data_IF_853516135406
#
_entry.id   IF_853516135406
#
_cell.length_a   1.000
_cell.length_b   1.000
_cell.length_c   1.000
_cell.angle_alpha   90.00
_cell.angle_beta   90.00
_cell.angle_gamma   90.00
#
_symmetry.space_group_name_H-M   'P 1'
#
loop_
_entity.id
_entity.type
_entity.pdbx_description
1 polymer ?
#
# COMPACT_ATOMS: atom_id res chain seq x y z
N UNK A 1 2.67 -1.07 20.16
CA UNK A 1 4.09 -1.46 21.55
C UNK A 1 3.50 -2.64 22.06
N UNK A 2 2.70 -3.88 21.19
CA UNK A 2 2.66 -5.39 21.79
C UNK A 2 2.95 -5.51 23.09
N UNK A 3 3.89 -6.36 22.80
CA UNK A 3 4.77 -7.02 24.79
C UNK A 3 5.42 -5.65 24.98
N UNK A 4 5.47 -4.69 25.04
CA UNK A 4 6.58 -3.73 25.22
C UNK A 4 5.42 -2.58 26.38
N UNK A 5 3.64 -2.97 26.16
CA UNK A 5 3.21 -1.85 27.37
C UNK A 5 3.59 -2.57 28.73
N UNK A 6 4.31 -1.52 29.47
CA UNK A 6 4.35 -1.67 30.98
C UNK A 6 3.57 -2.38 31.79
N UNK A 7 3.54 -2.71 32.52
CA UNK A 7 2.20 -3.35 33.92
C UNK A 7 1.20 -2.44 34.24
N UNK A 8 1.97 -1.23 34.54
CA UNK A 8 0.89 -0.18 34.83
C UNK A 8 -0.13 0.24 33.54
N UNK A 9 0.12 0.50 32.29
CA UNK A 9 -0.07 0.57 31.00
C UNK A 9 -1.43 -0.71 30.59
N UNK A 10 -0.58 -1.62 31.28
CA UNK A 10 -1.75 -2.80 30.94
C UNK A 10 -2.98 -2.92 31.75
N UNK A 11 -2.46 -2.46 32.86
CA UNK A 11 -3.64 -2.50 34.10
C UNK A 11 -4.77 -1.75 33.47
N UNK A 12 -4.34 -0.39 33.29
CA UNK A 12 -5.13 0.96 32.95
C UNK A 12 -5.92 0.62 31.31
N UNK A 13 -5.38 -0.15 30.76
CA UNK A 13 -5.68 -0.17 29.10
C UNK A 13 -6.53 -1.29 29.23
N UNK A 14 -7.03 -2.58 30.56
CA UNK A 14 -7.25 -4.06 30.34
C UNK A 14 -6.78 -4.67 29.62
N UNK A 15 -5.87 -4.70 29.44
CA UNK A 15 -4.72 -5.60 29.04
C UNK A 15 -4.10 -6.70 29.68
N UNK A 16 -4.01 -6.40 30.75
CA UNK A 16 -3.70 -7.63 31.79
C UNK A 16 -4.57 -8.85 31.72
N UNK A 17 -3.95 -9.82 31.58
CA UNK A 17 -4.66 -11.53 30.71
C UNK A 17 -4.79 -11.46 29.34
N UNK A 18 -4.44 -10.65 28.81
CA UNK A 18 -5.19 -10.69 27.20
C UNK A 18 -3.18 -10.56 26.03
N UNK A 19 -2.25 -10.69 27.34
CA UNK A 19 -0.70 -10.55 27.05
C UNK A 19 0.02 -11.23 27.68
N UNK A 20 1.21 -12.21 27.54
CA UNK A 20 1.88 -12.90 28.31
C UNK A 20 2.51 -11.91 29.30
N UNK A 21 2.92 -12.55 30.58
CA UNK A 21 3.13 -11.98 31.66
C UNK A 21 4.94 -11.09 31.70
N UNK A 22 5.58 -11.27 30.63
CA UNK A 22 6.21 -10.77 30.32
C UNK A 22 6.34 -9.63 29.48
N UNK A 23 7.05 -8.99 30.26
CA UNK A 23 7.31 -7.05 29.68
C UNK A 23 8.34 -7.24 28.95
N UNK A 24 8.44 -7.00 27.26
CA UNK A 24 9.65 -7.00 26.57
C UNK A 24 9.97 -5.83 25.72
N UNK A 25 11.11 -5.36 25.65
CA UNK A 25 11.92 -4.47 25.79
C UNK A 25 11.55 -3.95 23.79
N UNK A 26 11.69 -2.69 22.77
CA UNK A 26 11.16 -2.84 21.95
C UNK A 26 12.89 -3.98 21.24
N UNK A 27 13.85 -3.60 21.80
CA UNK A 27 14.84 -4.37 20.54
C UNK A 27 15.14 -5.56 21.06
N UNK A 28 14.21 -6.61 22.26
CA UNK A 28 13.89 -8.02 22.67
C UNK A 28 12.41 -8.22 21.13
N UNK A 29 11.70 -7.23 20.85
CA UNK A 29 10.73 -8.00 19.93
C UNK A 29 11.64 -7.36 18.59
N UNK A 30 12.25 -6.24 18.53
CA UNK A 30 12.85 -6.69 17.34
C UNK A 30 13.72 -7.85 16.82
N UNK A 31 14.60 -8.11 17.58
CA UNK A 31 15.74 -9.51 17.94
C UNK A 31 14.74 -10.76 17.41
N UNK A 32 13.00 -11.21 18.42
CA UNK A 32 12.44 -11.99 18.22
C UNK A 32 11.69 -11.75 16.70
N UNK A 33 12.00 -11.07 16.21
CA UNK A 33 11.05 -10.51 14.62
C UNK A 33 12.17 -10.97 13.54
N UNK A 34 13.90 -10.23 13.54
CA UNK A 34 14.49 -10.97 13.14
C UNK A 34 14.64 -12.56 12.71
N UNK A 35 15.31 -12.63 14.03
CA UNK A 35 15.09 -14.46 14.43
C UNK A 35 14.30 -15.26 13.94
N UNK A 36 12.74 -14.96 13.98
CA UNK A 36 12.08 -15.52 13.08
C UNK A 36 11.79 -15.15 11.38
N UNK A 37 12.40 -14.00 11.35
CA UNK A 37 12.91 -13.96 9.73
C UNK A 37 13.76 -14.92 9.14
N UNK A 38 14.96 -14.89 9.82
CA UNK A 38 16.48 -15.35 9.78
C UNK A 38 15.60 -17.60 9.72
N UNK A 39 14.56 -17.72 10.69
CA UNK A 39 14.02 -18.95 10.82
C UNK A 39 13.43 -19.19 9.47
N UNK A 40 12.74 -18.58 8.86
CA UNK A 40 12.25 -18.50 7.61
C UNK A 40 13.06 -18.69 6.26
N UNK A 41 14.23 -18.01 6.08
CA UNK A 41 15.04 -17.89 5.49
C UNK A 41 16.08 -19.52 5.47
N UNK A 42 16.08 -20.17 6.27
CA UNK A 42 16.77 -21.40 6.97
C UNK A 42 15.74 -22.32 6.11
N UNK A 43 14.50 -21.88 6.68
CA UNK A 43 13.27 -23.10 6.62
C UNK A 43 12.91 -23.47 5.11
N UNK A 44 13.05 -22.12 4.14
CA UNK A 44 12.82 -22.22 2.69
C UNK A 44 14.12 -22.26 1.79
N UNK A 45 15.06 -22.46 1.88
CA UNK A 45 16.03 -23.20 1.53
C UNK A 45 15.78 -24.37 0.64
N UNK A 46 16.37 -23.82 -0.87
CA UNK A 46 15.96 -24.91 -2.15
C UNK A 46 14.73 -24.88 -2.48
N UNK A 47 13.96 -23.89 -2.20
CA UNK A 47 12.58 -23.57 -2.96
C UNK A 47 12.65 -22.59 -3.49
N UNK A 48 11.62 -22.13 -4.71
CA UNK A 48 11.98 -21.16 -5.89
C UNK A 48 11.77 -19.96 -5.17
N UNK A 49 12.72 -18.98 -5.98
CA UNK A 49 12.64 -17.47 -5.54
C UNK A 49 11.74 -16.74 -5.28
N UNK A 50 10.72 -17.38 -5.82
CA UNK A 50 8.52 -16.69 -5.69
C UNK A 50 8.34 -17.40 -4.65
N UNK A 51 8.49 -18.64 -4.32
CA UNK A 51 8.02 -19.14 -2.93
C UNK A 51 8.29 -17.98 -1.70
N UNK A 52 10.08 -18.16 -1.83
CA UNK A 52 10.63 -17.60 -1.25
C UNK A 52 10.21 -16.27 -1.08
N UNK A 53 10.64 -15.45 -2.08
CA UNK A 53 9.71 -13.61 -1.82
C UNK A 53 8.55 -13.49 -1.08
N UNK A 54 7.58 -14.57 -1.58
CA UNK A 54 6.30 -13.96 -1.30
C UNK A 54 6.01 -14.50 0.39
N UNK A 55 6.90 -15.06 0.71
CA UNK A 55 7.09 -15.93 2.52
C UNK A 55 7.41 -14.97 3.49
N UNK A 56 8.49 -13.73 2.61
CA UNK A 56 9.34 -13.19 2.84
C UNK A 56 8.20 -11.82 3.39
N UNK A 57 7.90 -11.46 2.31
CA UNK A 57 7.23 -10.12 2.13
C UNK A 57 5.52 -10.76 3.25
N UNK A 58 5.21 -12.06 3.20
CA UNK A 58 4.05 -11.76 4.06
C UNK A 58 4.48 -12.24 5.50
N UNK A 59 5.63 -12.50 5.87
CA UNK A 59 5.78 -12.33 7.70
C UNK A 59 6.15 -10.59 7.63
N UNK A 60 6.78 -9.65 7.01
CA UNK A 60 6.72 -8.41 6.65
C UNK A 60 5.92 -7.74 6.70
N UNK A 61 4.52 -7.95 5.81
CA UNK A 61 3.37 -7.66 5.87
C UNK A 61 2.97 -7.82 7.29
N UNK A 62 2.83 -9.20 7.69
CA UNK A 62 2.49 -9.30 8.96
C UNK A 62 2.85 -8.14 10.31
N UNK A 63 3.99 -8.10 10.12
CA UNK A 63 4.40 -7.04 11.48
C UNK A 63 3.75 -5.78 11.04
N UNK A 64 3.09 -5.15 9.78
CA UNK A 64 3.18 -4.11 9.32
C UNK A 64 1.92 -3.97 10.03
N UNK A 65 1.27 -5.27 9.65
CA UNK A 65 -0.42 -5.36 10.28
C UNK A 65 -0.82 -4.82 11.67
N UNK A 66 0.44 -5.56 12.35
CA UNK A 66 0.37 -5.54 14.13
C UNK A 66 1.03 -4.36 14.51
N UNK A 67 2.15 -4.08 14.16
CA UNK A 67 3.11 -3.01 14.80
C UNK A 67 3.65 -2.32 13.39
N UNK A 68 3.36 -1.19 13.33
CA UNK A 68 3.76 -0.19 12.35
C UNK A 68 5.23 0.01 12.89
N UNK A 69 4.83 0.73 13.76
CA UNK A 69 6.78 1.29 14.81
C UNK A 69 7.61 0.07 14.13
N UNK A 70 7.30 -1.08 15.12
CA UNK A 70 8.36 -2.00 14.72
C UNK A 70 8.44 -2.43 13.62
N UNK A 71 7.58 -2.46 12.63
CA UNK A 71 7.19 -2.83 10.58
C UNK A 71 8.35 -1.63 10.38
N UNK A 72 8.64 -0.48 10.67
CA UNK A 72 9.35 0.90 9.94
C UNK A 72 10.76 0.77 10.44
N UNK A 73 11.07 0.82 11.93
CA UNK A 73 12.18 0.37 12.82
C UNK A 73 12.98 -1.00 11.57
N UNK A 74 12.45 -2.15 11.48
CA UNK A 74 12.84 -3.23 10.89
C UNK A 74 13.11 -3.04 9.73
N UNK A 75 12.34 -2.00 9.12
CA UNK A 75 12.76 -1.62 7.39
C UNK A 75 14.17 -0.81 7.27
N UNK A 76 13.72 0.43 8.34
CA UNK A 76 14.81 0.77 8.29
C UNK A 76 16.36 0.33 8.37
N UNK A 77 16.32 0.26 10.10
CA UNK A 77 17.56 -0.68 9.99
C UNK A 77 17.99 -1.54 8.97
N UNK A 78 17.49 -2.35 8.25
CA UNK A 78 18.16 -3.49 7.00
C UNK A 78 17.27 -3.05 5.58
N UNK A 79 17.25 -1.75 5.47
CA UNK A 79 16.73 -1.30 3.71
C UNK A 79 17.04 -2.02 2.50
N UNK A 80 18.50 -2.43 2.53
CA UNK A 80 19.03 -2.64 1.48
C UNK A 80 18.71 -4.65 1.25
N UNK A 81 18.24 -4.88 2.71
CA UNK A 81 17.78 -6.43 2.27
C UNK A 81 16.35 -6.67 2.08
N UNK A 82 15.51 -5.60 3.10
CA UNK A 82 14.33 -5.39 2.35
C UNK A 82 13.71 -4.79 1.40
N UNK A 83 14.17 -3.94 0.73
CA UNK A 83 13.48 -3.30 -0.01
C UNK A 83 13.22 -3.86 -1.35
N UNK A 84 13.86 -4.92 -1.77
CA UNK A 84 13.54 -5.59 -2.96
C UNK A 84 12.58 -7.09 -2.25
N UNK A 85 11.96 -7.11 -1.18
CA UNK A 85 11.04 -8.16 -0.32
C UNK A 85 9.59 -6.96 -0.28
N UNK A 86 9.96 -5.72 -0.51
CA UNK A 86 8.43 -4.95 0.06
C UNK A 86 7.90 -3.87 -1.42
N UNK A 87 9.30 -4.07 -2.32
CA UNK A 87 8.94 -3.35 -3.43
C UNK A 87 9.60 -4.05 -4.97
N UNK A 88 10.12 -3.82 -5.89
CA UNK A 88 10.49 -4.62 -6.54
C UNK A 88 11.58 -5.64 -6.49
N UNK A 89 11.30 -6.74 -6.84
CA UNK A 89 10.81 -7.04 -7.59
C UNK A 89 9.38 -7.99 -7.22
N UNK A 90 10.16 -8.06 -5.85
CA UNK A 90 8.56 -9.17 -5.09
C UNK A 90 7.16 -8.30 -5.03
N UNK A 91 7.00 -7.09 -5.35
CA UNK A 91 5.60 -6.51 -5.16
C UNK A 91 5.20 -6.67 -6.31
N UNK A 92 5.95 -6.85 -7.82
CA UNK A 92 5.04 -7.34 -8.62
C UNK A 92 4.15 -8.80 -8.41
N UNK A 93 4.68 -9.61 -7.94
CA UNK A 93 4.49 -10.95 -7.44
C UNK A 93 3.35 -11.13 -6.46
N UNK A 94 3.24 -9.60 -5.39
CA UNK A 94 1.99 -9.98 -4.61
C UNK A 94 1.09 -8.92 -5.28
N UNK A 95 1.34 -8.48 -6.37
CA UNK A 95 0.34 -7.72 -7.15
C UNK A 95 -0.56 -8.90 -7.92
N UNK A 96 0.08 -9.80 -8.57
CA UNK A 96 -0.18 -10.96 -9.56
C UNK A 96 -1.19 -11.68 -8.48
N UNK A 97 -0.58 -12.37 -7.43
CA UNK A 97 -1.76 -12.64 -6.16
C UNK A 97 -2.45 -12.17 -5.02
N UNK A 98 -2.47 -10.86 -5.48
CA UNK A 98 -3.19 -9.96 -4.18
C UNK A 98 -4.67 -10.45 -3.95
N UNK A 99 -5.49 -10.61 -4.46
CA UNK A 99 -6.80 -11.40 -4.26
C UNK A 99 -6.70 -12.36 -3.33
N UNK A 100 -5.84 -13.53 -3.56
CA UNK A 100 -5.41 -14.32 -2.69
C UNK A 100 -5.03 -14.19 -1.32
N UNK A 101 -3.90 -13.24 -1.56
CA UNK A 101 -3.24 -13.17 -0.48
C UNK A 101 -4.01 -11.95 0.31
N UNK A 102 -5.22 -11.27 0.38
CA UNK A 102 -5.60 -10.12 1.04
C UNK A 102 -5.71 -10.70 2.56
N UNK A 103 -5.70 -10.34 3.78
CA UNK A 103 -6.16 -10.29 5.03
C UNK A 103 -6.38 -8.98 5.98
N UNK A 104 -5.86 -7.68 5.65
CA UNK A 104 -6.48 -6.37 6.33
C UNK A 104 -6.83 -5.51 4.83
N UNK A 105 -7.01 -4.59 5.25
CA UNK A 105 -7.29 -3.49 3.91
C UNK A 105 -6.04 -2.18 4.64
N UNK A 106 -5.28 -2.30 3.43
CA UNK A 106 -4.18 -0.99 3.78
C UNK A 106 -4.05 0.12 2.52
N UNK A 107 -4.36 1.15 2.66
CA UNK A 107 -5.06 2.36 2.05
C UNK A 107 -6.48 2.78 2.32
N UNK A 108 -6.83 3.52 1.07
CA UNK A 108 -8.39 3.55 0.52
C UNK A 108 -8.29 3.26 -1.17
N UNK A 109 -9.75 2.93 -0.95
CA UNK A 109 -10.25 2.81 -2.28
C UNK A 109 -11.17 3.17 -3.06
N UNK A 110 -11.08 4.01 -3.93
CA UNK A 110 -11.94 4.64 -4.73
C UNK A 110 -12.79 3.90 -6.08
N UNK A 111 -13.85 3.86 -5.96
CA UNK A 111 -14.41 2.65 -7.69
C UNK A 111 -14.91 3.92 -8.34
N UNK A 112 -15.04 3.23 -9.15
CA UNK A 112 -16.41 4.20 -10.62
C UNK A 112 -17.62 3.87 -9.96
N UNK A 113 -18.25 3.10 -8.77
CA UNK A 113 -19.42 2.94 -8.65
C UNK A 113 -19.40 4.13 -7.63
N UNK A 114 -18.16 4.71 -6.94
CA UNK A 114 -18.11 5.71 -5.42
C UNK A 114 -18.68 7.47 -6.41
N UNK A 115 -18.31 7.09 -7.52
CA UNK A 115 -19.44 8.97 -8.69
C UNK A 115 -19.62 9.56 -7.35
N UNK A 116 -20.35 10.43 -7.07
CA UNK A 116 -20.28 11.52 -6.34
C UNK A 116 -20.79 11.53 -5.02
N UNK A 117 -19.96 10.82 -4.35
CA UNK A 117 -19.50 10.22 -3.08
C UNK A 117 -17.94 9.90 -2.55
N UNK A 118 -17.20 10.29 -3.32
CA UNK A 118 -15.77 10.74 -2.74
C UNK A 118 -15.30 11.80 -2.13
N UNK A 119 -16.27 12.57 -2.01
CA UNK A 119 -16.27 14.26 -1.00
C UNK A 119 -16.29 14.02 0.01
N UNK A 120 -17.28 12.61 0.28
CA UNK A 120 -17.67 12.06 1.44
C UNK A 120 -16.71 11.19 2.11
N UNK A 121 -16.47 10.16 1.31
CA UNK A 121 -15.94 8.85 1.70
C UNK A 121 -14.42 9.44 2.00
N UNK A 122 -13.53 10.35 1.41
CA UNK A 122 -12.56 10.70 2.00
C UNK A 122 -11.90 11.57 3.26
N UNK A 123 -12.73 11.51 4.06
CA UNK A 123 -13.14 11.56 5.44
C UNK A 123 -13.19 10.25 6.33
N UNK A 124 -13.13 9.33 5.58
CA UNK A 124 -13.13 7.60 6.43
C UNK A 124 -11.62 7.61 6.69
N UNK A 125 -10.82 8.16 6.23
CA UNK A 125 -9.29 7.97 6.82
C UNK A 125 -9.23 8.68 8.05
N UNK A 126 -8.45 7.74 8.66
CA UNK A 126 -8.84 7.92 10.34
C UNK A 126 -7.65 9.45 10.65
N UNK A 127 -6.76 9.13 10.03
CA UNK A 127 -5.22 10.80 10.32
C UNK A 127 -6.49 12.13 9.00
N UNK A 128 -5.98 12.89 10.43
CA UNK A 128 -6.16 14.54 9.87
C UNK A 128 -5.63 15.13 8.90
N UNK A 129 -4.18 14.60 8.73
CA UNK A 129 -3.28 15.04 8.05
C UNK A 129 -2.54 13.99 7.57
N UNK A 130 -2.63 13.99 5.97
CA UNK A 130 -1.55 12.98 4.83
C UNK A 130 -0.85 14.31 4.01
N UNK A 131 0.68 14.04 4.13
CA UNK A 131 1.67 14.88 3.64
C UNK A 131 1.70 14.10 2.23
N UNK A 132 1.71 12.82 1.93
CA UNK A 132 2.23 12.00 0.31
C UNK A 132 0.96 11.01 0.27
N UNK A 133 0.49 11.42 -1.01
CA UNK A 133 -0.16 10.19 -1.84
C UNK A 133 0.06 9.29 -2.76
N UNK A 134 0.11 7.80 -2.61
CA UNK A 134 1.03 7.62 -4.32
C UNK A 134 -0.82 6.66 -4.57
N UNK A 135 -1.03 7.06 -5.55
CA UNK A 135 -2.26 6.61 -6.65
C UNK A 135 -2.10 6.04 -7.41
N UNK A 136 -2.66 4.80 -7.42
CA UNK A 136 -2.84 3.60 -9.24
C UNK A 136 -4.00 4.04 -9.47
N UNK A 137 -4.49 3.11 -10.74
CA UNK A 137 -5.61 2.54 -11.37
C UNK A 137 -5.23 1.40 -11.47
N UNK A 138 -4.46 0.84 -11.39
CA UNK A 138 -3.61 -0.52 -11.80
C UNK A 138 -3.66 -1.11 -13.08
N UNK A 139 -3.39 -0.10 -13.72
CA UNK A 139 -3.78 -0.30 -15.54
C UNK A 139 -2.54 -0.60 -16.30
N UNK A 140 -1.19 -0.88 -15.59
CA UNK A 140 0.00 -0.53 -15.89
C UNK A 140 0.63 -1.24 -14.73
N UNK A 141 1.18 -2.15 -14.03
CA UNK A 141 1.68 -2.28 -12.98
C UNK A 141 2.91 -2.64 -13.59
N UNK A 142 3.61 -2.59 -13.52
CA UNK A 142 5.24 -2.53 -14.01
C UNK A 142 5.87 -2.89 -15.43
N UNK A 143 6.07 -4.31 -15.82
CA UNK A 143 5.80 -5.14 -16.72
C UNK A 143 5.04 -5.90 -16.96
N UNK A 144 4.07 -6.18 -16.25
CA UNK A 144 2.72 -7.16 -15.90
C UNK A 144 1.39 -6.95 -16.81
N UNK A 145 1.49 -5.60 -16.92
CA UNK A 145 0.27 -4.79 -17.39
C UNK A 145 -0.93 -4.26 -16.39
N UNK A 146 -2.23 -4.81 -17.01
CA UNK A 146 -3.24 -4.51 -16.29
C UNK A 146 -3.66 -5.65 -15.33
N UNK A 147 -3.52 -4.96 -13.71
CA UNK A 147 -3.95 -6.07 -12.52
C UNK A 147 -5.42 -5.68 -11.82
N UNK A 148 -6.10 -4.64 -12.10
CA UNK A 148 -6.72 -4.07 -11.36
C UNK A 148 -6.49 -3.73 -9.87
N UNK A 149 -7.67 -3.98 -9.17
CA UNK A 149 -7.06 -3.62 -7.84
C UNK A 149 -6.03 -4.37 -7.33
N UNK A 150 -5.39 -5.41 -7.77
CA UNK A 150 -5.05 -5.60 -7.34
C UNK A 150 -3.15 -5.45 -7.29
N UNK A 151 -3.37 -4.14 -8.41
CA UNK A 151 -2.54 -3.07 -8.43
C UNK A 151 -2.28 -2.39 -6.87
N UNK A 152 -2.65 -2.30 -6.16
CA UNK A 152 -2.65 -1.61 -4.75
C UNK A 152 -1.40 -1.94 -4.03
N UNK A 153 -0.81 -3.17 -4.45
CA UNK A 153 0.44 -3.62 -3.75
C UNK A 153 1.55 -2.62 -4.17
N UNK A 154 1.36 -1.47 -5.09
CA UNK A 154 2.89 -0.70 -5.76
C UNK A 154 2.57 0.51 -4.62
N UNK A 155 1.66 1.21 -4.68
CA UNK A 155 1.56 2.53 -3.86
C UNK A 155 1.76 1.91 -2.14
N UNK A 156 1.62 1.13 -1.48
CA UNK A 156 1.63 0.50 -0.57
C UNK A 156 3.41 0.15 -0.73
N UNK A 157 3.60 -0.36 -1.82
CA UNK A 157 5.52 -0.32 -1.04
C UNK A 157 6.22 0.68 -1.12
N UNK A 158 5.73 1.37 -2.43
CA UNK A 158 6.03 3.00 -2.74
C UNK A 158 6.30 3.69 -1.74
N UNK A 159 5.17 3.89 -0.94
CA UNK A 159 5.20 4.24 0.36
C UNK A 159 6.07 4.36 2.06
N UNK A 160 6.21 2.68 2.05
CA UNK A 160 6.98 2.06 2.21
C UNK A 160 8.68 2.10 2.53
N UNK A 161 8.90 2.36 1.07
CA UNK A 161 10.68 3.23 0.44
C UNK A 161 9.83 4.51 0.83
N UNK A 162 9.44 5.35 0.77
CA UNK A 162 9.42 6.82 0.86
C UNK A 162 9.92 7.28 2.84
N UNK A 163 9.13 5.87 3.21
CA UNK A 163 8.98 6.21 4.95
C UNK A 163 10.88 5.64 5.73
N UNK A 164 10.44 4.29 4.99
CA UNK A 164 11.82 4.03 5.22
C UNK A 164 13.54 4.79 5.04
N UNK A 165 13.12 5.32 3.85
CA UNK A 165 14.95 5.89 3.26
C UNK A 165 14.74 7.15 3.05
N UNK A 166 13.60 7.80 2.70
CA UNK A 166 13.15 9.50 3.10
C UNK A 166 12.72 9.88 4.21
N UNK A 167 12.33 9.23 5.33
CA UNK A 167 12.04 9.17 6.34
C UNK A 167 10.69 10.43 6.70
N UNK A 168 9.64 10.21 5.66
CA UNK A 168 8.25 10.27 5.87
C UNK A 168 8.29 9.92 6.63
N UNK A 169 7.47 10.72 7.56
CA UNK A 169 6.32 10.16 8.97
C UNK A 169 5.22 9.24 7.94
N UNK A 170 5.09 7.70 8.81
CA UNK A 170 4.20 6.50 8.51
C UNK A 170 2.63 7.16 8.78
N UNK A 171 2.05 8.04 9.22
CA UNK A 171 1.23 8.61 9.98
C UNK A 171 0.56 9.39 8.73
N UNK A 172 1.67 10.02 8.04
CA UNK A 172 1.06 11.04 7.20
C UNK A 172 1.36 10.27 5.40
N UNK A 173 0.97 9.48 5.63
CA UNK A 173 1.06 8.66 4.17
C UNK A 173 -0.08 7.80 3.62
N UNK A 174 -0.60 8.12 2.53
CA UNK A 174 -1.61 7.27 2.14
C UNK A 174 -1.59 6.51 0.58
N UNK A 175 -1.54 5.49 0.90
CA UNK A 175 -1.70 4.59 -0.04
C UNK A 175 -3.34 4.51 -1.06
N UNK A 176 -3.44 4.79 -2.53
CA UNK A 176 -4.83 4.93 -3.00
C UNK A 176 -5.17 4.26 -4.24
N UNK A 177 -6.12 3.34 -4.36
CA UNK A 177 -6.81 2.40 -5.49
C UNK A 177 -7.75 3.13 -5.72
N UNK A 178 -7.78 3.49 -7.45
CA UNK A 178 -8.56 3.86 -7.68
C UNK A 178 -9.15 2.62 -9.11
N UNK A 179 -10.31 2.10 -8.52
CA UNK A 179 -11.28 1.33 -9.11
C UNK A 179 -12.07 1.41 -10.49
N UNK A 180 -11.41 1.68 -11.06
CA UNK A 180 -12.48 2.04 -12.55
C UNK A 180 -12.76 1.10 -13.35
N UNK A 181 -12.67 -0.78 -12.72
CA UNK A 181 -12.42 -2.12 -13.64
C UNK A 181 -11.28 -1.97 -14.15
N UNK A 182 -11.24 -3.42 -15.11
CA UNK A 182 -9.85 -4.03 -15.37
C UNK A 182 -10.24 -4.69 -16.93
N UNK A 183 -9.31 -4.89 -18.07
CA UNK A 183 -9.27 -5.40 -19.05
C UNK A 183 -8.59 -6.51 -19.12
N UNK A 184 -8.27 -7.14 -18.15
CA UNK A 184 -7.71 -8.49 -17.31
C UNK A 184 -8.46 -9.28 -17.66
N UNK A 185 -8.86 -9.80 -18.54
CA UNK A 185 -9.66 -11.27 -18.79
C UNK A 185 -9.58 -12.52 -17.69
N UNK A 186 -8.27 -12.46 -17.51
CA UNK A 186 -8.37 -13.88 -16.14
C UNK A 186 -8.92 -13.06 -14.64
N UNK A 187 -8.33 -11.86 -14.26
CA UNK A 187 -9.36 -11.14 -13.44
C UNK A 187 -10.47 -11.12 -13.48
N UNK A 188 -11.53 -10.73 -14.64
CA UNK A 188 -12.88 -10.72 -14.76
C UNK A 188 -13.66 -12.03 -14.56
N UNK A 189 -13.09 -13.16 -14.98
CA UNK A 189 -13.47 -14.13 -14.95
C UNK A 189 -13.13 -14.99 -13.37
N UNK A 190 -12.17 -14.67 -12.74
CA UNK A 190 -11.52 -15.03 -10.91
C UNK A 190 -12.91 -14.30 -10.11
N UNK A 191 -13.39 -15.14 -9.57
CA UNK A 191 -14.38 -15.41 -8.30
C UNK A 191 -14.21 -14.77 -7.56
N UNK A 192 -12.41 -14.78 -6.93
CA UNK A 192 -11.86 -14.39 -5.95
C UNK A 192 -11.48 -13.03 -6.04
N UNK A 193 -11.50 -12.34 -7.38
CA UNK A 193 -11.26 -11.00 -7.26
C UNK A 193 -11.91 -10.09 -6.79
N UNK A 194 -11.00 -8.95 -6.00
CA UNK A 194 -11.55 -7.96 -5.11
C UNK A 194 -12.30 -6.65 -5.86
N UNK A 195 -11.81 -6.67 -7.04
CA UNK A 195 -12.08 -5.67 -7.90
C UNK A 195 -13.47 -5.70 -8.85
N UNK A 196 -14.06 -4.56 -9.00
CA UNK A 196 -15.01 -4.30 -9.82
C UNK A 196 -14.84 -5.15 -11.59
N UNK A 197 -15.96 -6.15 -11.23
CA UNK A 197 -15.68 -6.84 -12.81
C UNK A 197 -16.75 -6.39 -13.97
N UNK A 198 -15.58 -5.45 -14.28
CA UNK A 198 -16.23 -4.67 -15.13
C UNK A 198 -14.87 -4.33 -15.96
N UNK A 199 -15.08 -4.35 -17.73
CA UNK A 199 -13.49 -3.64 -18.34
C UNK A 199 -13.80 -1.75 -17.54
N UNK A 200 -12.67 -1.42 -18.11
CA UNK A 200 -11.80 -0.30 -17.69
C UNK A 200 -13.01 0.94 -18.17
N UNK A 201 -13.57 1.48 -17.42
CA UNK A 201 -13.95 3.22 -17.85
C UNK A 201 -12.58 3.83 -18.98
N UNK A 202 -13.52 4.49 -19.81
CA UNK A 202 -12.59 5.51 -21.22
C UNK A 202 -13.40 6.53 -21.34
N UNK A 203 -12.59 7.30 -21.74
CA UNK A 203 -12.98 8.70 -22.23
C UNK A 203 -13.43 9.59 -21.12
N UNK A 204 -14.60 10.59 -21.44
CA UNK A 204 -14.64 11.28 -20.05
C UNK A 204 -15.55 10.56 -18.81
N UNK A 205 -15.97 9.48 -19.04
CA UNK A 205 -16.65 8.92 -17.49
C UNK A 205 -15.26 8.60 -16.83
N UNK A 206 -13.97 7.94 -16.98
CA UNK A 206 -12.72 7.78 -16.62
C UNK A 206 -12.48 9.35 -15.92
N UNK A 207 -12.25 10.09 -16.91
CA UNK A 207 -11.71 11.80 -16.31
C UNK A 207 -12.46 11.98 -14.97
N UNK A 208 -14.20 12.10 -15.56
CA UNK A 208 -14.50 12.30 -14.41
C UNK A 208 -15.02 11.48 -12.84
N UNK A 209 -14.23 10.42 -12.78
CA UNK A 209 -13.72 9.59 -11.95
C UNK A 209 -12.87 10.75 -11.47
N UNK A 210 -11.50 10.85 -12.04
CA UNK A 210 -10.19 11.22 -11.98
C UNK A 210 -10.28 12.67 -11.16
N UNK A 211 -11.30 13.48 -11.85
CA UNK A 211 -11.72 14.74 -11.18
C UNK A 211 -12.29 14.79 -9.90
N UNK A 212 -12.90 13.84 -9.85
CA UNK A 212 -13.96 14.00 -8.46
C UNK A 212 -12.91 13.59 -7.31
N UNK A 213 -12.08 12.17 -7.46
CA UNK A 213 -10.95 11.71 -6.87
C UNK A 213 -9.74 12.96 -6.47
N UNK A 214 -9.46 13.67 -6.91
CA UNK A 214 -8.59 14.90 -7.23
C UNK A 214 -8.95 15.78 -6.46
N UNK A 215 -10.59 16.50 -6.54
CA UNK A 215 -10.84 17.34 -6.06
C UNK A 215 -11.08 16.93 -4.51
N UNK A 216 -11.38 15.76 -3.95
CA UNK A 216 -12.14 15.39 -2.98
C UNK A 216 -10.42 14.81 -1.94
N UNK A 217 -9.63 14.51 -2.52
CA UNK A 217 -8.06 15.19 -2.28
C UNK A 217 -7.52 16.27 -1.62
N UNK A 218 -7.94 17.39 -2.53
CA UNK A 218 -7.48 18.67 -2.17
C UNK A 218 -8.22 19.07 -1.37
N UNK A 219 -9.55 18.94 -1.59
CA UNK A 219 -10.33 19.77 -0.44
C UNK A 219 -10.28 19.31 1.15
N UNK A 220 -9.74 17.95 1.15
CA UNK A 220 -9.32 16.96 2.78
C UNK A 220 -7.89 17.70 3.11
N UNK A 221 -7.05 17.41 1.89
CA UNK A 221 -5.55 17.77 2.43
C UNK A 221 -4.93 18.32 1.18
N UNK A 222 -4.96 19.78 1.32
CA UNK A 222 -4.71 20.69 -0.07
C UNK A 222 -3.28 20.96 -0.32
N UNK A 223 -2.49 20.47 1.00
CA UNK A 223 -1.10 20.44 0.80
C UNK A 223 -0.25 19.11 0.08
N UNK A 224 -1.06 18.13 0.40
CA UNK A 224 -0.71 16.72 0.05
C UNK A 224 0.26 16.44 -0.92
N UNK A 225 0.85 15.77 -1.49
CA UNK A 225 2.14 15.46 -2.68
C UNK A 225 0.73 14.48 -2.96
N UNK A 226 0.07 14.29 -4.44
CA UNK A 226 -0.09 13.10 -5.33
C UNK A 226 0.39 12.56 -6.12
N UNK A 227 1.20 11.54 -6.00
CA UNK A 227 2.13 10.70 -7.02
C UNK A 227 1.21 9.62 -7.66
N UNK A 228 1.39 9.79 -9.61
CA UNK A 228 0.52 9.00 -10.08
C UNK A 228 1.69 7.89 -10.41
N UNK A 229 1.20 6.85 -10.17
CA UNK A 229 2.12 5.70 -10.45
C UNK A 229 1.32 4.15 -11.36
N UNK A 230 1.75 3.89 -12.22
CA UNK A 230 1.46 2.79 -12.84
C UNK A 230 0.46 2.84 -13.87
N UNK A 231 0.38 4.35 -14.13
CA UNK A 231 -0.87 4.83 -15.35
C UNK A 231 -0.81 3.98 -16.50
N UNK A 232 -1.37 3.41 -17.26
CA UNK A 232 -1.64 3.23 -18.76
C UNK A 232 -1.07 4.55 -19.27
N UNK A 233 -0.05 5.11 -20.13
CA UNK A 233 0.98 6.00 -20.61
C UNK A 233 -0.09 7.29 -20.76
N UNK A 234 -0.93 7.00 -22.09
CA UNK A 234 -2.25 7.60 -22.42
C UNK A 234 -2.66 8.46 -21.16
N UNK A 235 -3.11 7.88 -19.87
CA UNK A 235 -3.77 8.51 -18.97
C UNK A 235 -2.54 9.21 -17.97
N UNK A 236 -1.63 8.50 -18.23
CA UNK A 236 -0.20 9.16 -17.26
C UNK A 236 -0.36 10.90 -17.99
N UNK A 237 0.02 10.62 -18.87
CA UNK A 237 0.16 11.55 -19.55
C UNK A 237 -0.76 13.20 -19.42
N UNK A 238 -1.90 12.17 -19.83
CA UNK A 238 -3.65 13.22 -20.06
C UNK A 238 -3.69 14.03 -18.42
N UNK A 239 -3.71 12.85 -17.03
CA UNK A 239 -3.75 13.37 -16.11
C UNK A 239 -2.82 14.14 -15.53
N UNK A 240 -1.28 14.11 -15.93
CA UNK A 240 -0.44 14.88 -15.81
C UNK A 240 -0.91 16.35 -16.45
N UNK A 241 -0.85 16.30 -17.57
CA UNK A 241 -1.23 17.66 -17.85
C UNK A 241 -2.29 18.74 -17.71
N UNK A 242 -3.77 17.57 -17.61
CA UNK A 242 -4.63 18.39 -16.47
C UNK A 242 -4.64 18.67 -15.38
N UNK A 243 -3.83 17.84 -14.42
CA UNK A 243 -3.83 18.34 -12.64
C UNK A 243 -2.50 19.00 -12.41
N UNK A 244 -1.50 19.00 -13.17
CA UNK A 244 -0.35 19.85 -12.44
C UNK A 244 -0.03 21.05 -12.76
N UNK A 245 -0.67 21.68 -12.70
CA UNK A 245 -1.11 23.17 -12.59
C UNK A 245 -1.98 23.80 -11.48
N UNK A 246 -2.94 22.49 -10.58
CA UNK A 246 -3.73 22.95 -9.94
C UNK A 246 -3.41 22.09 -8.84
N UNK A 247 -2.80 21.53 -8.84
CA UNK A 247 -2.65 20.37 -7.66
C UNK A 247 -0.97 20.00 -7.36
N UNK A 248 -0.70 19.93 -6.02
CA UNK A 248 0.85 19.30 -6.16
C UNK A 248 0.71 18.02 -6.36
N UNK A 249 1.27 18.03 -7.59
CA UNK A 249 1.13 16.53 -7.87
C UNK A 249 2.46 16.10 -8.76
N UNK A 250 2.49 15.08 -9.45
CA UNK A 250 3.93 14.33 -10.05
C UNK A 250 3.14 12.66 -10.91
N UNK A 251 3.64 12.33 -11.87
CA UNK A 251 3.64 11.14 -12.31
C UNK A 251 5.26 10.42 -12.26
N UNK A 252 5.51 9.58 -11.62
CA UNK A 252 6.73 9.31 -11.36
C UNK A 252 7.71 8.18 -12.60
N UNK A 253 6.13 7.52 -13.13
CA UNK A 253 6.44 6.88 -14.86
C UNK A 253 7.05 7.90 -15.25
N UNK A 254 6.67 9.43 -15.72
CA UNK A 254 6.55 9.97 -17.04
C UNK A 254 7.78 11.35 -16.76
N UNK A 255 8.03 11.25 -15.37
CA UNK A 255 9.06 12.89 -14.91
C UNK A 255 10.09 12.31 -14.36
N UNK A 256 10.43 11.09 -13.95
CA UNK A 256 11.37 10.16 -13.26
C UNK A 256 12.17 9.59 -14.40
N UNK A 257 11.89 9.13 -15.56
CA UNK A 257 12.34 8.79 -16.73
C UNK A 257 13.01 10.28 -17.13
#
# INVERSE_FOLDING_TARGET
QDTAFPLTERDRLGLRGLLPPRVMSFEQQYERFINSYHSLEHNTQGEPDSVVSLAKWRILNRLHDRNETLYYRVLIDNIKDFAPIIYTPTVGLVCENYSGLFRRPRGMYFSAKDKGEMMSMIYNWPAEKVDMIVVTDGSRILGLGDLGVQGIGIPIGKLDVYVAAAGINPQKVLPIMLDVGTNNEELLEDKLYLGLRQPRLEGEEYLAVVDEFMEAVHARWPKAIVQFEDFQMKWAFETLQRYRSRFCMFNDDVQVL
#
